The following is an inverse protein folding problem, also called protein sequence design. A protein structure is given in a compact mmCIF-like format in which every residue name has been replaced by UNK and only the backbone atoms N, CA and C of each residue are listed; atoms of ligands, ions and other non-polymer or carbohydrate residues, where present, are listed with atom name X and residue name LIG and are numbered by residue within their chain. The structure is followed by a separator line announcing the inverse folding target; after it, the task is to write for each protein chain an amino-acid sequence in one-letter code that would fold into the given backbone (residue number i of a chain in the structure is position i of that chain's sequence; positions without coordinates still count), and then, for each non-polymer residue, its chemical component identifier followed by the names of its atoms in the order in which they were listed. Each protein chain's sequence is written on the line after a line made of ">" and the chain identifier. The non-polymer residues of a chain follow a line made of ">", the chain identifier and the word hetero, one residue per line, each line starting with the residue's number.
data_IF_284930012970
#
_entry.id   IF_284930012970
#
_cell.length_a   1.000
_cell.length_b   1.000
_cell.length_c   1.000
_cell.angle_alpha   90.00
_cell.angle_beta   90.00
_cell.angle_gamma   90.00
#
_symmetry.space_group_name_H-M   'P 1'
#
loop_
_entity.id
_entity.type
_entity.pdbx_description
1 polymer ?
#
# COMPACT_ATOMS: atom_id res chain seq x y z
N UNK A 1 -18.32 23.46 2.46
CA UNK A 1 -16.89 22.67 2.18
C UNK A 1 -17.06 21.18 2.25
N UNK A 2 -18.09 20.88 1.11
CA UNK A 2 -18.12 19.25 1.09
C UNK A 2 -18.47 18.88 -0.07
N UNK A 3 -17.72 17.95 -0.83
CA UNK A 3 -17.84 17.21 -1.88
C UNK A 3 -17.40 16.75 -3.13
N UNK A 4 -15.89 16.99 -2.79
CA UNK A 4 -14.82 16.60 -3.24
C UNK A 4 -14.36 15.09 -2.74
N UNK A 5 -14.40 14.58 -1.95
CA UNK A 5 -14.03 13.35 -1.40
C UNK A 5 -15.10 12.37 -2.00
N UNK A 6 -16.38 12.44 -1.74
CA UNK A 6 -17.34 11.46 -1.98
C UNK A 6 -17.44 10.91 -4.04
N UNK A 7 -16.30 11.54 -4.90
CA UNK A 7 -16.66 11.37 -5.75
C UNK A 7 -15.65 10.57 -6.52
N UNK A 8 -14.49 9.91 -5.85
CA UNK A 8 -13.28 9.10 -5.99
C UNK A 8 -13.14 7.92 -6.04
N UNK A 9 -13.69 7.42 -5.01
CA UNK A 9 -13.96 6.31 -4.52
C UNK A 9 -14.90 5.68 -4.18
N UNK A 10 -15.56 5.13 -5.50
CA UNK A 10 -17.51 4.31 -5.34
C UNK A 10 -16.31 3.03 -4.99
N UNK A 11 -16.23 2.36 -3.14
CA UNK A 11 -16.00 1.00 -3.28
C UNK A 11 -17.17 0.31 -3.53
N UNK A 12 -16.89 -0.87 -3.84
CA UNK A 12 -18.02 -1.85 -5.04
C UNK A 12 -19.30 -2.01 -3.94
N UNK A 13 -19.14 -1.48 -3.16
CA UNK A 13 -20.66 -1.79 -1.68
C UNK A 13 -20.74 -3.31 -1.37
N UNK A 14 -19.65 -3.85 -1.63
CA UNK A 14 -20.37 -5.82 -1.57
C UNK A 14 -19.63 -5.32 0.40
N UNK A 15 -20.45 -6.81 1.01
CA UNK A 15 -19.73 -7.24 1.90
C UNK A 15 -19.01 -8.38 1.52
N UNK A 16 -17.74 -8.15 2.22
CA UNK A 16 -16.94 -9.40 2.44
C UNK A 16 -17.13 -10.91 3.41
N UNK A 17 -16.70 -11.75 2.88
CA UNK A 17 -17.31 -12.81 3.57
C UNK A 17 -16.86 -13.03 4.91
N UNK A 18 -17.85 -13.31 5.77
CA UNK A 18 -17.63 -12.97 7.64
C UNK A 18 -16.20 -13.40 8.30
N UNK A 19 -15.37 -14.27 6.97
CA UNK A 19 -14.17 -14.77 7.58
C UNK A 19 -13.27 -13.75 7.62
N UNK A 20 -13.28 -13.27 6.16
CA UNK A 20 -12.48 -11.63 5.92
C UNK A 20 -12.55 -10.76 6.85
N UNK A 21 -13.97 -10.50 7.09
CA UNK A 21 -14.61 -9.57 7.99
C UNK A 21 -13.74 -9.55 9.55
N UNK A 22 -14.03 -11.02 10.05
CA UNK A 22 -13.46 -11.08 11.38
C UNK A 22 -12.23 -11.17 11.23
N UNK A 23 -11.05 -11.03 10.53
CA UNK A 23 -10.04 -11.40 10.44
C UNK A 23 -9.26 -9.97 10.29
N UNK A 24 -9.96 -9.02 9.40
CA UNK A 24 -10.05 -7.54 9.43
C UNK A 24 -9.94 -6.64 10.85
N UNK A 25 -11.25 -7.08 11.38
CA UNK A 25 -11.59 -6.28 12.79
C UNK A 25 -10.54 -7.13 13.55
N UNK A 26 -9.85 -8.57 13.77
CA UNK A 26 -8.62 -8.62 14.15
C UNK A 26 -7.05 -7.73 14.40
N UNK A 27 -6.61 -7.50 12.86
CA UNK A 27 -5.49 -7.17 12.47
C UNK A 27 -5.38 -5.42 12.47
N UNK A 28 -6.81 -5.07 12.14
CA UNK A 28 -6.72 -3.21 12.46
C UNK A 28 -7.93 -2.47 13.27
N UNK A 29 -7.43 -2.34 14.36
CA UNK A 29 -8.11 -0.90 14.78
C UNK A 29 -7.89 0.23 14.06
N UNK A 30 -9.81 1.14 14.88
CA UNK A 30 -9.58 2.32 14.52
C UNK A 30 -9.75 3.10 13.14
N UNK A 31 -10.02 1.65 12.34
CA UNK A 31 -10.09 2.43 10.84
C UNK A 31 -11.34 2.98 10.41
N UNK A 32 -11.14 3.71 9.21
CA UNK A 32 -12.24 4.63 8.90
C UNK A 32 -11.79 4.52 7.37
N UNK A 33 -13.65 4.79 6.77
CA UNK A 33 -13.50 4.74 5.55
C UNK A 33 -13.25 3.61 4.69
N UNK A 34 -13.85 2.10 5.29
CA UNK A 34 -13.30 0.70 5.05
C UNK A 34 -14.08 0.34 3.56
N UNK A 35 -13.35 0.15 2.49
CA UNK A 35 -13.98 -0.59 1.21
C UNK A 35 -13.81 -1.39 1.33
N UNK A 36 -14.62 -2.42 0.56
CA UNK A 36 -13.83 -4.07 -0.03
C UNK A 36 -14.31 -3.91 -1.53
N UNK A 37 -13.04 -4.78 -1.68
CA UNK A 37 -13.47 -5.13 -3.66
C UNK A 37 -13.39 -7.05 -3.25
N UNK A 38 -13.86 -7.41 -3.95
CA UNK A 38 -14.27 -8.73 -4.57
C UNK A 38 -13.18 -8.95 -5.71
N UNK A 39 -12.05 -9.75 -5.48
CA UNK A 39 -11.09 -10.34 -6.60
C UNK A 39 -11.38 -11.64 -6.69
N UNK A 40 -11.28 -12.06 -7.57
CA UNK A 40 -11.72 -13.95 -8.43
C UNK A 40 -11.38 -14.61 -6.92
N UNK A 41 -10.25 -14.33 -6.61
CA UNK A 41 -9.22 -15.59 -5.74
C UNK A 41 -8.48 -14.60 -4.37
N UNK A 42 -9.31 -12.84 -4.28
CA UNK A 42 -9.11 -12.71 -2.47
C UNK A 42 -10.07 -11.62 -2.64
N UNK A 43 -9.86 -11.22 -1.23
CA UNK A 43 -10.65 -9.71 -1.10
C UNK A 43 -9.87 -8.47 -0.59
N UNK A 44 -9.63 -7.66 -1.24
CA UNK A 44 -8.99 -6.05 -0.76
C UNK A 44 -10.00 -5.02 0.27
N UNK A 45 -9.71 -4.69 0.98
CA UNK A 45 -9.78 -3.72 2.22
C UNK A 45 -8.81 -2.91 1.81
N UNK A 46 -9.58 -1.62 1.50
CA UNK A 46 -8.87 -0.67 1.71
C UNK A 46 -9.88 0.45 2.49
N UNK A 47 -8.58 1.09 3.43
CA UNK A 47 -8.96 2.05 4.62
C UNK A 47 -7.94 3.05 4.86
N UNK A 48 -8.68 4.01 5.46
CA UNK A 48 -7.73 4.64 7.05
C UNK A 48 -7.42 4.45 7.76
N UNK A 49 -6.31 4.68 8.15
CA UNK A 49 -5.70 4.60 9.81
C UNK A 49 -4.23 5.61 9.97
N UNK A 50 -4.69 6.34 10.89
CA UNK A 50 -3.94 7.42 11.00
C UNK A 50 -3.51 8.69 10.20
N UNK A 51 -5.08 8.48 9.00
CA UNK A 51 -4.40 9.16 8.34
C UNK A 51 -4.02 9.01 6.96
N UNK A 52 -3.40 7.91 7.19
CA UNK A 52 -2.26 6.93 6.32
C UNK A 52 -3.80 6.15 5.22
N UNK A 53 -3.74 5.92 4.12
CA UNK A 53 -4.07 4.82 3.23
C UNK A 53 -2.89 3.57 2.78
N UNK A 54 -4.30 2.46 3.43
CA UNK A 54 -3.87 1.49 3.63
C UNK A 54 -4.98 0.45 2.67
N UNK A 55 -4.04 -1.34 2.46
CA UNK A 55 -4.24 -2.08 0.88
C UNK A 55 -4.19 -3.37 2.61
N UNK A 56 -5.56 -3.90 2.66
CA UNK A 56 -4.92 -5.00 2.84
C UNK A 56 -6.17 -6.12 2.21
N UNK A 57 -5.02 -7.42 1.90
CA UNK A 57 -5.39 -8.38 1.20
C UNK A 57 -5.84 -9.62 1.75
N UNK A 58 -7.03 -10.28 2.03
CA UNK A 58 -7.15 -11.58 2.57
C UNK A 58 -7.41 -12.41 1.36
N UNK A 59 -7.05 -13.66 1.24
CA UNK A 59 -7.32 -15.18 0.95
C UNK A 59 -8.85 -15.30 0.91
N UNK A 60 -9.68 -16.33 0.20
CA UNK A 60 -10.65 -16.86 0.50
C UNK A 60 -10.41 -17.87 1.84
N UNK A 61 -9.72 -17.68 2.41
CA UNK A 61 -9.64 -18.59 3.93
C UNK A 61 -9.71 -17.25 4.93
N UNK A 62 -9.79 -16.14 4.54
CA UNK A 62 -9.83 -15.06 5.25
C UNK A 62 -8.41 -14.72 6.08
N UNK A 63 -7.11 -15.71 5.54
CA UNK A 63 -5.86 -15.39 5.74
C UNK A 63 -5.38 -13.85 5.42
N UNK A 64 -4.77 -13.11 6.44
CA UNK A 64 -3.99 -11.66 5.73
C UNK A 64 -2.61 -12.05 5.17
N UNK A 65 -2.62 -11.88 3.72
CA UNK A 65 -1.90 -12.63 2.37
C UNK A 65 -1.09 -11.24 2.01
N UNK A 66 -1.08 -9.79 1.89
CA UNK A 66 -0.37 -8.87 2.01
C UNK A 66 -1.38 -7.35 2.99
N UNK A 67 -0.36 -6.62 3.51
CA UNK A 67 -0.64 -5.40 3.18
C UNK A 67 0.15 -4.64 2.94
N UNK A 68 -0.36 -3.48 2.47
CA UNK A 68 0.28 -2.33 2.18
C UNK A 68 -0.10 -1.37 2.62
N UNK A 69 1.18 -0.32 2.77
CA UNK A 69 0.71 1.10 3.42
C UNK A 69 1.55 2.21 2.61
N UNK A 70 0.52 3.34 2.26
CA UNK A 70 1.15 4.04 1.20
C UNK A 70 1.71 5.00 2.18
N UNK A 71 3.17 4.78 2.40
CA UNK A 71 3.78 5.50 2.94
C UNK A 71 4.59 6.75 3.00
N UNK A 72 4.55 7.80 4.03
CA UNK A 72 4.73 9.07 3.60
C UNK A 72 6.76 8.76 3.39
N UNK A 73 7.39 9.68 3.07
CA UNK A 73 8.67 9.25 2.53
C UNK A 73 9.42 9.80 3.77
N UNK A 74 9.31 10.94 4.80
CA UNK A 74 9.78 10.80 6.16
C UNK A 74 9.95 9.33 7.05
N UNK A 75 9.32 8.62 6.37
CA UNK A 75 8.74 7.23 7.21
C UNK A 75 9.62 6.11 6.40
N UNK A 76 10.48 6.16 5.38
CA UNK A 76 11.22 5.84 4.72
C UNK A 76 12.95 5.21 5.67
N UNK A 77 12.79 4.32 5.76
CA UNK A 77 14.29 4.02 6.28
C UNK A 77 15.42 4.94 6.05
N UNK A 78 16.06 5.76 6.47
CA UNK A 78 17.35 6.98 6.15
C UNK A 78 18.08 6.02 4.51
N UNK A 79 18.71 4.77 5.17
CA UNK A 79 19.52 4.28 4.15
C UNK A 79 18.68 4.56 2.81
N UNK A 80 17.22 4.06 2.86
CA UNK A 80 16.56 3.56 1.66
C UNK A 80 16.31 5.25 0.83
N UNK A 81 16.08 5.99 1.98
CA UNK A 81 15.63 6.88 1.87
C UNK A 81 17.08 7.89 0.76
N UNK A 82 18.08 7.72 1.06
CA UNK A 82 19.29 8.77 0.42
C UNK A 82 19.60 7.94 -0.56
N UNK A 83 19.59 6.01 -0.77
CA UNK A 83 19.74 5.95 -2.09
C UNK A 83 18.63 6.30 -3.10
N UNK A 84 17.31 6.39 -2.45
CA UNK A 84 16.13 6.48 -3.80
C UNK A 84 16.13 8.80 -3.98
N UNK A 85 16.74 9.33 -3.19
CA UNK A 85 17.30 10.62 -3.79
C UNK A 85 18.31 11.07 -4.72
N UNK A 86 19.40 10.09 -4.11
CA UNK A 86 20.32 9.52 -5.02
C UNK A 86 19.99 9.79 -6.99
N UNK A 87 19.07 9.07 -7.19
CA UNK A 87 18.52 9.02 -7.83
C UNK A 87 17.11 9.75 -8.72
N UNK A 88 17.07 10.13 -7.86
CA UNK A 88 15.49 11.60 -8.12
C UNK A 88 14.86 11.92 -7.25
N UNK A 89 13.91 12.93 -7.58
CA UNK A 89 12.35 12.91 -7.11
C UNK A 89 11.70 11.91 -6.29
N UNK A 90 11.23 11.36 -5.27
CA UNK A 90 10.64 10.43 -4.34
C UNK A 90 9.11 11.26 -4.77
N UNK A 91 8.68 10.07 -5.63
CA UNK A 91 7.13 10.85 -5.96
C UNK A 91 5.90 10.39 -5.01
N UNK A 92 6.53 8.96 -4.75
CA UNK A 92 5.80 8.32 -3.88
C UNK A 92 6.12 6.84 -3.54
N UNK A 93 6.00 6.27 -2.35
CA UNK A 93 6.80 5.10 -1.46
C UNK A 93 5.16 4.43 -0.97
N UNK A 94 4.92 3.48 -0.91
CA UNK A 94 4.28 2.28 -0.25
C UNK A 94 5.74 0.94 0.07
N UNK A 95 5.27 0.52 1.42
CA UNK A 95 5.39 -0.39 2.50
C UNK A 95 4.46 -1.39 2.09
N UNK A 96 5.23 -2.82 1.38
CA UNK A 96 4.34 -3.88 1.27
C UNK A 96 4.87 -4.77 2.30
N UNK A 97 4.07 -5.22 3.02
CA UNK A 97 4.76 -6.77 3.83
C UNK A 97 3.18 -7.67 3.73
N UNK A 98 4.25 -8.94 3.52
CA UNK A 98 3.94 -10.16 3.20
C UNK A 98 3.66 -11.19 4.40
N UNK A 99 3.96 -10.63 5.76
CA UNK A 99 3.73 -11.26 7.00
C UNK A 99 5.60 -12.09 7.06
N UNK A 100 6.19 -12.68 6.32
CA UNK A 100 7.81 -12.93 6.48
C UNK A 100 8.56 -11.77 5.54
N UNK A 101 8.41 -10.90 5.12
CA UNK A 101 9.32 -10.06 4.46
C UNK A 101 8.67 -8.73 3.85
N UNK A 102 9.19 -7.78 4.28
CA UNK A 102 8.84 -6.42 4.05
C UNK A 102 9.74 -5.98 2.84
N UNK A 103 9.03 -4.93 2.06
CA UNK A 103 9.82 -4.59 0.49
C UNK A 103 9.14 -3.12 0.69
N UNK A 104 10.03 -2.24 -0.48
CA UNK A 104 9.65 -1.20 -0.67
C UNK A 104 9.23 -0.66 -1.72
N UNK A 105 7.61 -0.35 -2.21
CA UNK A 105 8.13 -0.55 -3.64
C UNK A 105 8.18 1.52 -4.06
N UNK A 106 8.54 2.10 -4.99
CA UNK A 106 8.96 3.75 -4.67
C UNK A 106 8.91 4.33 -6.30
N UNK A 107 8.35 4.91 -6.55
CA UNK A 107 8.60 5.71 -7.69
C UNK A 107 9.06 6.62 -7.62
N UNK A 108 10.03 7.14 -8.87
CA UNK A 108 11.44 7.80 -8.43
C UNK A 108 10.95 8.48 -9.92
N UNK A 109 11.07 9.95 -10.01
CA UNK A 109 11.37 10.42 -11.25
C UNK A 109 12.70 11.48 -11.28
N UNK A 110 13.43 11.21 -12.31
CA UNK A 110 14.78 11.49 -12.78
C UNK A 110 14.58 13.09 -13.28
N UNK A 111 15.89 13.85 -13.41
CA UNK A 111 16.18 14.89 -13.94
C UNK A 111 15.53 15.37 -15.46
N UNK A 112 15.50 14.11 -15.82
CA UNK A 112 15.31 14.36 -17.44
C UNK A 112 13.39 13.61 -17.74
N UNK A 113 12.97 13.44 -16.67
CA UNK A 113 11.17 13.40 -15.68
C UNK A 113 11.26 11.88 -16.32
N UNK A 114 11.93 11.26 -16.64
CA UNK A 114 11.67 10.03 -16.21
C UNK A 114 11.06 9.09 -15.11
N UNK A 115 9.95 8.53 -14.81
CA UNK A 115 9.91 7.86 -13.92
C UNK A 115 10.08 6.14 -13.78
N UNK A 116 10.71 5.92 -12.68
CA UNK A 116 11.36 4.44 -12.37
C UNK A 116 10.27 4.04 -11.30
N UNK A 117 9.87 2.98 -11.43
CA UNK A 117 9.36 2.09 -10.18
C UNK A 117 10.51 1.17 -9.63
N UNK A 118 10.71 1.29 -8.45
CA UNK A 118 12.07 0.40 -7.68
C UNK A 118 11.03 -0.35 -6.60
N UNK A 119 11.69 -1.08 -7.00
CA UNK A 119 11.19 -2.18 -5.42
C UNK A 119 12.46 -2.80 -4.31
N UNK A 120 12.56 -2.31 -3.54
CA UNK A 120 13.63 -2.45 -2.61
C UNK A 120 13.24 -3.72 -1.24
N UNK A 121 14.06 -4.55 -1.11
CA UNK A 121 13.82 -5.46 0.51
C UNK A 121 13.67 -4.44 1.55
N UNK A 122 13.57 -4.70 2.92
CA UNK A 122 13.89 -3.96 3.83
C UNK A 122 14.76 -3.26 4.10
N UNK A 123 16.23 -4.23 3.95
CA UNK A 123 17.82 -3.78 4.02
C UNK A 123 18.05 -2.68 2.68
N UNK A 124 17.31 -1.99 1.71
CA UNK A 124 17.39 -1.82 0.58
C UNK A 124 18.15 -2.03 -0.37
N UNK A 125 18.24 -3.26 -0.50
CA UNK A 125 18.84 -4.03 -1.86
C UNK A 125 17.66 -3.68 -3.14
N UNK A 126 17.95 -3.37 -3.63
CA UNK A 126 17.11 -3.43 -5.31
C UNK A 126 16.60 -4.69 -5.87
N UNK A 127 15.21 -5.26 -5.83
CA UNK A 127 14.86 -6.39 -6.03
C UNK A 127 14.85 -6.28 -7.53
N UNK A 128 13.74 -4.73 -8.07
CA UNK A 128 13.29 -4.54 -9.48
C UNK A 128 13.49 -3.16 -9.36
N UNK A 129 13.75 -3.00 -11.05
CA UNK A 129 14.04 -1.57 -11.44
C UNK A 129 13.28 -1.42 -12.35
N UNK A 130 12.18 -0.70 -12.82
CA UNK A 130 11.48 -0.56 -14.17
C UNK A 130 11.30 0.83 -14.71
N UNK A 131 11.48 0.97 -15.40
CA UNK A 131 10.64 2.64 -16.38
C UNK A 131 9.87 2.39 -16.64
N UNK A 132 9.01 3.17 -16.37
CA UNK A 132 7.47 3.60 -16.89
C UNK A 132 6.98 3.89 -17.45
#
# INVERSE_FOLDING_TARGET
>A
MNNFVKRVIEGNGITPPIICLNAFNSNFNDTINVEWFDRADHFEAIFYKDNLEHIAIFDLSGSLVEYKLFLPVEFLPEAIKTYLESKGEIMNSVLINKGNTIEYEVIVRDANFTRYLILLSDLGKVIEEKKL
#
